data_IF_079888059827
#
_entry.id   IF_079888059827
#
_cell.length_a   1.000
_cell.length_b   1.000
_cell.length_c   1.000
_cell.angle_alpha   90.00
_cell.angle_beta   90.00
_cell.angle_gamma   90.00
#
_symmetry.space_group_name_H-M   'P 1'
#
loop_
_entity.id
_entity.type
_entity.pdbx_description
1 polymer ?
#
# COMPACT_ATOMS: atom_id res chain seq x y z
N UNK A 1 -6.88 -58.08 -9.88
CA UNK A 1 -6.91 -56.57 -10.84
C UNK A 1 -7.42 -55.81 -10.32
N UNK A 2 -6.86 -54.68 -10.17
CA UNK A 2 -7.37 -53.36 -9.45
C UNK A 2 -7.66 -52.73 -10.41
N UNK A 3 -8.81 -51.87 -10.89
CA UNK A 3 -9.04 -50.94 -12.07
C UNK A 3 -8.44 -49.79 -11.38
N UNK A 4 -7.53 -48.84 -12.47
CA UNK A 4 -6.92 -47.69 -12.04
C UNK A 4 -7.81 -46.83 -11.90
N UNK A 5 -8.10 -46.06 -10.79
CA UNK A 5 -8.77 -44.75 -10.33
C UNK A 5 -8.24 -43.64 -10.71
N UNK A 6 -9.31 -42.89 -11.71
CA UNK A 6 -9.28 -41.69 -12.02
C UNK A 6 -9.74 -40.64 -11.22
N UNK A 7 -9.06 -39.59 -10.72
CA UNK A 7 -9.39 -38.56 -9.78
C UNK A 7 -9.08 -37.27 -10.66
N UNK A 8 -10.15 -36.33 -10.54
CA UNK A 8 -10.19 -34.91 -11.31
C UNK A 8 -9.90 -33.93 -9.71
N UNK A 9 -9.15 -33.00 -10.31
CA UNK A 9 -8.92 -31.81 -9.38
C UNK A 9 -9.94 -30.66 -9.25
N UNK A 10 -10.23 -31.20 -7.91
CA UNK A 10 -11.30 -29.42 -8.18
C UNK A 10 -11.00 -27.97 -8.22
N UNK A 11 -9.71 -28.00 -8.27
CA UNK A 11 -9.22 -26.29 -8.25
C UNK A 11 -9.08 -26.17 -9.76
N UNK A 12 -8.75 -27.00 -10.14
CA UNK A 12 -8.29 -27.07 -11.49
C UNK A 12 -8.81 -28.07 -12.67
N UNK A 13 -9.96 -28.62 -12.16
CA UNK A 13 -10.53 -29.47 -13.44
C UNK A 13 -9.41 -30.86 -13.98
N UNK A 14 -8.57 -30.90 -13.93
CA UNK A 14 -7.58 -31.62 -14.89
C UNK A 14 -7.90 -33.12 -13.71
N UNK A 15 -7.72 -34.14 -14.61
CA UNK A 15 -7.80 -35.76 -14.42
C UNK A 15 -6.89 -36.36 -14.85
N UNK A 16 -6.36 -37.52 -13.43
CA UNK A 16 -4.92 -37.56 -13.23
C UNK A 16 -5.28 -39.35 -12.74
N UNK A 17 -4.43 -39.99 -13.37
CA UNK A 17 -4.69 -41.28 -13.08
C UNK A 17 -3.62 -41.62 -11.82
N UNK A 18 -3.77 -42.38 -10.78
CA UNK A 18 -3.57 -42.66 -9.55
C UNK A 18 -2.63 -43.95 -9.71
N UNK A 19 -1.07 -44.40 -9.55
CA UNK A 19 -0.57 -45.40 -9.90
C UNK A 19 -1.30 -46.42 -8.71
N UNK A 20 -1.44 -47.87 -8.73
CA UNK A 20 -2.17 -48.45 -7.32
C UNK A 20 -1.62 -48.65 -6.33
N UNK A 21 -2.19 -47.78 -4.85
CA UNK A 21 -1.77 -47.95 -3.85
C UNK A 21 -2.34 -49.34 -3.32
N UNK A 22 -1.28 -49.65 -2.28
CA UNK A 22 -1.63 -50.74 -1.27
C UNK A 22 -3.14 -51.01 -0.40
N UNK A 23 -3.78 -49.41 -0.64
CA UNK A 23 -5.31 -49.58 -0.46
C UNK A 23 -5.10 -49.72 1.09
N UNK A 24 -4.44 -49.39 2.04
CA UNK A 24 -4.06 -50.02 3.66
C UNK A 24 -3.98 -48.50 3.96
N UNK A 25 -3.95 -47.29 3.66
CA UNK A 25 -3.29 -46.03 4.21
C UNK A 25 -3.77 -44.66 3.63
N UNK A 26 -4.21 -43.98 3.95
CA UNK A 26 -4.88 -42.43 3.84
C UNK A 26 -3.72 -42.18 2.57
N UNK A 27 -4.13 -41.90 1.46
CA UNK A 27 -2.79 -41.67 0.07
C UNK A 27 -3.07 -40.11 0.12
N UNK A 28 -1.83 -38.88 0.37
CA UNK A 28 -2.20 -37.66 -0.25
C UNK A 28 -1.19 -37.82 -1.59
N UNK A 29 -1.77 -37.15 -2.64
CA UNK A 29 -1.36 -36.91 -4.44
C UNK A 29 -1.32 -35.77 -4.65
N UNK A 30 -0.47 -35.03 -5.03
CA UNK A 30 -0.22 -33.94 -5.55
C UNK A 30 -1.02 -34.08 -6.74
N UNK A 31 -1.68 -32.52 -7.00
CA UNK A 31 -1.93 -32.59 -8.63
C UNK A 31 -0.79 -32.40 -9.87
N UNK A 32 -0.15 -32.93 -10.26
CA UNK A 32 0.69 -32.93 -11.45
C UNK A 32 0.24 -31.38 -12.17
N UNK A 33 -1.02 -30.49 -12.22
CA UNK A 33 -1.21 -29.26 -12.71
C UNK A 33 -1.00 -27.98 -12.41
N UNK A 34 -1.39 -28.30 -10.97
CA UNK A 34 -1.47 -27.19 -9.75
C UNK A 34 -1.12 -27.12 -8.38
N UNK A 35 -0.08 -28.53 -8.03
CA UNK A 35 0.41 -29.00 -7.35
C UNK A 35 -0.65 -28.79 -5.32
N UNK A 36 -2.10 -29.23 -5.75
CA UNK A 36 -2.75 -28.80 -4.92
C UNK A 36 -2.79 -30.81 -4.40
N UNK A 37 -2.81 -30.67 -2.88
CA UNK A 37 -2.81 -31.80 -2.07
C UNK A 37 -4.25 -32.37 -2.22
N UNK A 38 -4.32 -33.53 -2.77
CA UNK A 38 -6.02 -34.33 -2.53
C UNK A 38 -5.65 -35.62 -1.77
N UNK A 39 -6.27 -35.28 -1.19
CA UNK A 39 -6.43 -36.84 0.39
C UNK A 39 -7.67 -37.60 -0.36
N UNK A 40 -7.05 -39.00 -0.87
CA UNK A 40 -8.33 -40.00 -0.81
C UNK A 40 -8.62 -40.56 0.41
N UNK A 41 -10.10 -40.79 0.45
CA UNK A 41 -10.83 -41.92 1.39
C UNK A 41 -10.71 -42.66 1.03
N UNK A 42 -9.93 -43.99 1.94
CA UNK A 42 -9.67 -45.03 2.01
C UNK A 42 -11.22 -45.95 1.03
N UNK A 43 -11.29 -46.48 -0.24
CA UNK A 43 -12.13 -46.99 -0.76
C UNK A 43 -12.94 -48.00 -0.08
N UNK A 44 -13.80 -47.73 1.15
CA UNK A 44 -14.92 -48.86 1.67
C UNK A 44 -15.74 -49.70 0.40
N UNK A 45 -15.28 -50.53 0.47
CA UNK A 45 -15.67 -51.97 0.06
C UNK A 45 -17.09 -51.70 0.03
N UNK A 46 -17.63 -51.25 -1.19
CA UNK A 46 -19.36 -51.57 -1.07
C UNK A 46 -19.45 -53.02 -0.76
N UNK A 47 -20.39 -53.10 -0.17
CA UNK A 47 -21.16 -54.49 0.32
C UNK A 47 -22.36 -54.66 -0.39
N UNK A 48 -22.12 -55.53 -1.29
CA UNK A 48 -22.76 -56.25 -2.34
C UNK A 48 -24.28 -56.58 -0.93
N UNK A 49 -25.09 -56.38 -0.96
CA UNK A 49 -26.60 -57.24 -0.38
C UNK A 49 -27.32 -58.09 -1.51
N UNK A 50 -26.74 -59.34 -1.07
CA UNK A 50 -27.19 -59.97 -1.76
C UNK A 50 -28.42 -60.91 -0.63
N UNK A 51 -29.76 -60.62 -0.97
CA UNK A 51 -31.00 -60.92 -0.40
C UNK A 51 -30.84 -62.97 -0.92
N UNK A 52 -30.99 -63.22 0.48
CA UNK A 52 -31.52 -65.02 0.64
C UNK A 52 -31.44 -65.83 1.42
N UNK A 53 -32.22 -66.84 2.25
CA UNK A 53 -31.83 -67.90 2.74
C UNK A 53 -32.29 -67.99 3.91
N UNK A 54 -33.60 -68.77 4.46
CA UNK A 54 -33.77 -69.08 5.55
C UNK A 54 -32.94 -70.21 6.48
N UNK A 55 -32.60 -69.95 8.15
CA UNK A 55 -32.32 -71.08 8.90
C UNK A 55 -33.15 -70.67 10.14
N UNK A 56 -34.31 -71.76 10.08
CA UNK A 56 -34.74 -71.45 11.65
C UNK A 56 -33.31 -72.38 12.74
N UNK A 57 -33.30 -70.92 13.39
CA UNK A 57 -32.28 -71.26 14.88
C UNK A 57 -32.81 -70.59 15.96
N UNK A 58 -33.00 -71.28 16.98
CA UNK A 58 -34.18 -71.33 18.36
C UNK A 58 -33.01 -70.21 19.19
N UNK A 59 -33.27 -68.94 18.94
CA UNK A 59 -31.96 -68.10 20.32
C UNK A 59 -33.20 -67.92 21.16
N UNK A 60 -32.51 -68.11 22.18
CA UNK A 60 -33.34 -67.61 23.26
C UNK A 60 -34.15 -66.08 23.83
N UNK A 61 -35.15 -65.75 23.36
CA UNK A 61 -35.49 -64.75 23.92
C UNK A 61 -34.94 -64.16 25.44
N UNK A 62 -33.99 -63.40 25.11
CA UNK A 62 -33.13 -62.58 26.40
C UNK A 62 -34.18 -61.30 25.67
N UNK A 63 -35.16 -60.79 26.46
CA UNK A 63 -35.97 -59.49 26.72
C UNK A 63 -34.50 -58.83 26.87
N UNK A 64 -33.88 -57.95 26.28
CA UNK A 64 -33.48 -56.77 26.64
C UNK A 64 -34.33 -55.83 26.43
N UNK A 65 -34.53 -55.25 27.88
CA UNK A 65 -35.59 -53.98 27.96
C UNK A 65 -34.20 -53.03 27.50
N UNK A 66 -35.25 -52.04 26.67
CA UNK A 66 -34.36 -50.91 25.95
C UNK A 66 -34.14 -49.95 26.74
N UNK A 67 -33.10 -50.12 26.83
CA UNK A 67 -32.05 -49.07 27.81
C UNK A 67 -32.67 -47.67 27.77
N UNK A 68 -33.45 -46.92 28.87
CA UNK A 68 -33.85 -45.72 28.97
C UNK A 68 -33.69 -44.54 28.10
N UNK A 69 -34.80 -44.58 26.78
CA UNK A 69 -35.19 -43.47 26.35
C UNK A 69 -34.69 -42.00 27.20
N UNK A 70 -34.98 -41.96 28.16
CA UNK A 70 -35.06 -40.57 29.25
C UNK A 70 -32.88 -40.45 29.42
N UNK A 71 -32.25 -41.27 29.35
CA UNK A 71 -30.74 -41.30 29.30
C UNK A 71 -29.97 -40.71 28.51
N UNK A 72 -30.13 -40.98 26.97
CA UNK A 72 -30.47 -39.99 25.66
C UNK A 72 -30.58 -38.76 25.81
N UNK A 73 -31.92 -38.33 25.84
CA UNK A 73 -32.48 -37.02 26.50
C UNK A 73 -31.53 -36.36 26.87
N UNK A 74 -31.50 -37.04 27.78
CA UNK A 74 -30.52 -36.30 29.17
C UNK A 74 -29.27 -36.19 28.50
N UNK A 75 -28.15 -36.65 28.01
CA UNK A 75 -26.71 -36.30 27.22
C UNK A 75 -27.27 -35.70 26.19
N UNK A 76 -27.99 -35.24 25.38
CA UNK A 76 -27.96 -34.63 24.48
C UNK A 76 -28.55 -32.85 24.93
N UNK A 77 -29.02 -32.60 25.79
CA UNK A 77 -29.50 -31.65 26.32
C UNK A 77 -27.97 -31.12 27.50
N UNK A 78 -27.47 -32.15 27.64
CA UNK A 78 -26.01 -31.58 28.70
C UNK A 78 -24.73 -30.84 27.79
N UNK A 79 -24.91 -31.74 26.77
CA UNK A 79 -23.99 -31.69 25.80
C UNK A 79 -24.41 -29.90 24.98
N UNK A 80 -25.53 -29.89 24.77
CA UNK A 80 -26.01 -29.12 24.11
C UNK A 80 -25.71 -27.54 25.25
N UNK A 81 -26.12 -27.57 26.06
CA UNK A 81 -25.75 -26.72 27.47
C UNK A 81 -24.32 -26.03 27.52
N UNK A 82 -23.26 -27.44 27.35
CA UNK A 82 -22.12 -27.18 28.10
C UNK A 82 -21.18 -26.31 26.32
N UNK A 83 -22.15 -26.82 24.97
CA UNK A 83 -21.72 -26.12 24.03
C UNK A 83 -22.49 -24.43 23.94
N UNK A 84 -23.30 -24.08 24.63
CA UNK A 84 -23.58 -22.78 24.89
C UNK A 84 -22.88 -22.21 25.41
N UNK A 85 -22.70 -22.75 27.24
CA UNK A 85 -21.59 -22.06 27.63
C UNK A 85 -20.26 -21.85 27.12
N UNK A 86 -19.45 -23.15 26.59
CA UNK A 86 -18.32 -22.66 25.94
C UNK A 86 -18.46 -21.50 24.64
N UNK A 87 -19.33 -21.24 24.09
CA UNK A 87 -19.52 -20.49 22.92
C UNK A 87 -19.60 -19.12 23.82
N UNK A 88 -20.87 -19.44 25.16
CA UNK A 88 -20.76 -18.16 25.68
C UNK A 88 -19.06 -17.68 26.07
N UNK A 89 -18.56 -18.44 26.73
CA UNK A 89 -17.38 -18.09 27.50
C UNK A 89 -16.45 -17.49 26.33
N UNK A 90 -15.93 -18.36 25.44
CA UNK A 90 -15.51 -17.82 23.64
C UNK A 90 -15.44 -16.67 23.27
N UNK A 91 -17.15 -16.39 23.16
CA UNK A 91 -17.28 -15.32 22.59
C UNK A 91 -17.16 -13.50 23.48
N UNK A 92 -17.55 -14.30 24.81
CA UNK A 92 -16.97 -12.81 25.93
C UNK A 92 -15.73 -12.95 26.08
N UNK A 93 -15.03 -13.34 26.36
CA UNK A 93 -13.17 -13.38 26.15
C UNK A 93 -12.76 -12.62 24.98
N UNK A 94 -13.35 -12.87 23.42
CA UNK A 94 -12.90 -12.35 22.53
C UNK A 94 -13.92 -10.94 21.97
N UNK A 95 -15.04 -10.87 22.59
CA UNK A 95 -15.46 -9.45 22.36
C UNK A 95 -14.83 -8.70 22.94
N UNK A 96 -14.04 -8.99 24.66
CA UNK A 96 -13.33 -8.10 25.54
C UNK A 96 -12.08 -7.60 24.77
N UNK A 97 -11.53 -8.75 23.89
CA UNK A 97 -10.29 -7.97 23.47
C UNK A 97 -10.16 -7.63 22.14
N UNK A 98 -11.60 -8.06 21.61
CA UNK A 98 -11.27 -6.60 19.88
C UNK A 98 -11.82 -5.62 20.70
N UNK A 99 -12.75 -5.27 21.84
CA UNK A 99 -12.78 -4.29 22.18
C UNK A 99 -12.07 -3.58 23.03
N UNK A 100 -10.73 -3.81 23.48
CA UNK A 100 -9.43 -3.78 23.95
C UNK A 100 -8.57 -2.53 22.69
N UNK A 101 -8.88 -3.62 21.60
CA UNK A 101 -8.11 -3.30 20.47
C UNK A 101 -8.62 -1.60 19.87
N UNK A 102 -9.74 -1.67 19.83
CA UNK A 102 -10.78 -0.88 19.43
C UNK A 102 -10.46 0.61 20.22
N UNK A 103 -9.99 0.95 21.68
CA UNK A 103 -10.04 1.61 22.57
C UNK A 103 -8.23 1.90 22.24
N UNK A 104 -7.56 1.13 21.55
CA UNK A 104 -5.98 1.93 21.05
C UNK A 104 -6.27 2.94 20.60
N UNK A 105 -4.89 4.12 20.73
CA UNK A 105 -5.00 5.18 19.83
C UNK A 105 -4.58 4.25 18.66
N UNK A 106 -3.58 3.56 18.25
CA UNK A 106 -3.02 2.87 16.89
C UNK A 106 -4.46 2.87 16.15
N UNK A 107 -5.50 1.96 16.76
CA UNK A 107 -6.65 2.15 15.91
C UNK A 107 -7.30 3.09 15.56
N UNK A 108 -7.88 3.56 16.65
CA UNK A 108 -8.79 5.25 16.09
C UNK A 108 -7.60 5.72 15.36
N UNK A 109 -6.11 6.36 15.26
CA UNK A 109 -5.34 6.79 14.39
C UNK A 109 -6.36 6.18 12.77
N UNK A 110 -5.96 4.79 12.37
CA UNK A 110 -6.47 3.94 11.64
C UNK A 110 -7.56 4.42 11.19
N UNK A 111 -8.41 4.48 11.96
CA UNK A 111 -10.44 4.39 11.72
C UNK A 111 -10.43 6.13 11.14
N UNK A 112 -9.28 7.02 12.13
CA UNK A 112 -9.77 8.56 11.65
C UNK A 112 -8.72 9.19 9.93
N UNK A 113 -8.16 8.19 10.29
CA UNK A 113 -7.37 8.38 8.46
C UNK A 113 -8.60 7.58 7.38
N UNK A 114 -8.78 6.36 7.51
CA UNK A 114 -9.96 5.72 6.63
C UNK A 114 -11.17 6.88 6.16
N UNK A 115 -11.46 7.52 7.60
CA UNK A 115 -12.49 8.38 7.01
C UNK A 115 -12.07 9.44 6.37
N UNK A 116 -10.92 9.88 6.73
CA UNK A 116 -11.00 11.37 5.98
C UNK A 116 -10.40 11.07 4.23
N UNK A 117 -9.96 9.79 4.45
CA UNK A 117 -9.06 9.29 2.64
C UNK A 117 -10.16 9.71 1.94
N UNK A 118 -10.20 10.25 0.35
CA UNK A 118 -10.68 10.82 -0.23
C UNK A 118 -11.27 9.47 -1.09
N UNK A 119 -9.93 8.69 -1.41
CA UNK A 119 -9.94 7.85 -2.96
C UNK A 119 -10.50 6.49 -2.11
N UNK A 120 -10.96 6.40 -0.63
CA UNK A 120 -11.59 5.56 0.00
C UNK A 120 -13.16 5.90 0.15
N UNK A 121 -13.52 7.06 -0.28
CA UNK A 121 -14.48 7.58 0.02
C UNK A 121 -15.38 7.40 -1.58
N UNK A 122 -14.41 7.46 -2.33
CA UNK A 122 -14.68 7.43 -4.06
C UNK A 122 -14.96 6.15 -4.46
N UNK A 123 -14.22 5.38 -3.36
CA UNK A 123 -14.24 3.67 -3.96
C UNK A 123 -15.48 3.12 -3.45
N UNK A 124 -15.67 3.51 -1.76
CA UNK A 124 -16.43 2.62 -0.96
C UNK A 124 -18.17 2.94 -0.94
N UNK A 125 -18.26 5.11 -1.35
CA UNK A 125 -18.81 5.67 -0.69
C UNK A 125 -18.99 5.76 0.51
N UNK A 126 -20.32 6.59 1.18
CA UNK A 126 -20.24 7.84 2.17
C UNK A 126 -21.80 7.23 3.03
N UNK A 127 -22.01 6.71 3.93
CA UNK A 127 -21.37 6.64 5.10
C UNK A 127 -20.05 5.26 5.16
N UNK A 128 -18.61 5.16 5.32
CA UNK A 128 -18.07 4.20 6.08
C UNK A 128 -18.63 3.43 6.69
N UNK A 129 -18.36 2.20 6.64
CA UNK A 129 -19.42 1.22 8.11
C UNK A 129 -17.99 0.23 8.55
N UNK A 130 -17.25 0.43 9.29
CA UNK A 130 -16.25 -0.94 9.75
C UNK A 130 -16.69 -2.04 10.42
N UNK A 131 -15.98 -2.88 10.03
CA UNK A 131 -16.29 -4.41 10.23
C UNK A 131 -16.47 -4.88 11.44
N UNK A 132 -16.66 -5.60 12.40
CA UNK A 132 -16.52 -5.68 13.60
C UNK A 132 -15.34 -6.33 14.34
N UNK A 133 -15.00 -7.46 13.55
CA UNK A 133 -13.26 -8.15 13.47
C UNK A 133 -11.85 -7.48 12.39
N UNK A 134 -11.36 -6.49 12.96
CA UNK A 134 -10.29 -6.24 12.70
C UNK A 134 -9.17 -7.18 12.52
N UNK A 135 -8.32 -7.89 11.98
CA UNK A 135 -7.24 -8.79 12.12
C UNK A 135 -6.01 -7.30 12.47
N UNK A 136 -5.28 -7.44 13.05
CA UNK A 136 -3.92 -6.89 14.05
C UNK A 136 -3.02 -7.74 14.22
N UNK A 137 -1.65 -7.00 13.86
CA UNK A 137 -0.57 -7.22 15.08
C UNK A 137 0.56 -5.81 15.36
N UNK A 138 0.56 -6.15 16.54
CA UNK A 138 0.85 -4.51 17.42
C UNK A 138 2.01 -4.80 18.52
N UNK A 139 3.15 -4.17 18.07
CA UNK A 139 4.14 -3.90 19.20
C UNK A 139 4.59 -2.56 19.35
N UNK A 140 4.62 -2.21 20.51
CA UNK A 140 5.02 -1.13 21.32
C UNK A 140 5.45 -1.49 22.64
N UNK A 141 6.50 -0.87 23.27
CA UNK A 141 7.43 -0.27 24.18
C UNK A 141 6.76 0.69 25.14
N UNK A 142 6.08 1.63 24.46
CA UNK A 142 5.85 2.75 25.14
C UNK A 142 6.00 3.92 24.47
N UNK A 143 7.34 3.83 23.93
CA UNK A 143 8.30 4.50 23.14
C UNK A 143 8.49 4.77 21.80
N UNK A 144 8.39 3.29 21.38
CA UNK A 144 8.59 2.98 20.28
C UNK A 144 7.28 1.81 19.86
N UNK A 145 6.35 2.18 18.68
CA UNK A 145 5.89 1.06 18.29
C UNK A 145 5.38 0.62 17.10
N UNK A 146 5.47 -0.03 16.30
CA UNK A 146 4.55 -0.66 14.68
C UNK A 146 3.58 -1.57 15.51
N UNK A 147 2.03 -1.07 14.36
CA UNK A 147 1.09 -1.47 14.10
C UNK A 147 0.50 -1.91 12.89
N UNK A 148 0.05 -3.21 12.33
CA UNK A 148 -0.33 -3.30 11.21
C UNK A 148 -1.84 -3.82 11.80
N UNK A 149 -3.29 -3.19 10.89
CA UNK A 149 -3.73 -3.52 10.83
C UNK A 149 -4.82 -3.99 9.23
N UNK A 150 -5.89 -4.80 9.41
CA UNK A 150 -6.33 -5.17 8.60
C UNK A 150 -7.80 -4.75 8.53
N UNK A 151 -8.60 -3.55 8.11
CA UNK A 151 -10.08 -3.08 8.62
C UNK A 151 -10.60 -3.43 7.95
N UNK A 152 -11.83 -4.30 8.12
CA UNK A 152 -13.00 -4.78 6.80
C UNK A 152 -13.54 -3.17 6.53
N UNK A 153 -14.00 -2.65 5.75
CA UNK A 153 -14.80 -1.81 5.58
C UNK A 153 -15.60 -1.78 4.31
N UNK A 154 -16.76 -0.85 4.41
CA UNK A 154 -18.36 -1.50 3.78
C UNK A 154 -19.01 0.14 3.60
N UNK A 155 -19.07 0.43 1.99
CA UNK A 155 -20.52 1.63 1.64
C UNK A 155 -20.92 1.21 0.90
N UNK A 156 -22.03 2.25 0.80
CA UNK A 156 -23.15 2.03 -0.62
C UNK A 156 -22.48 1.58 -1.81
N UNK A 157 -21.39 1.66 -2.43
CA UNK A 157 -20.46 1.52 -3.50
C UNK A 157 -19.84 0.07 -3.20
N UNK A 158 -19.35 0.05 -2.66
CA UNK A 158 -18.42 -1.58 -2.32
C UNK A 158 -17.70 -1.73 -1.36
N UNK A 159 -17.80 -3.33 -0.96
CA UNK A 159 -16.91 -3.82 0.39
C UNK A 159 -15.48 -4.42 0.10
N UNK A 160 -14.85 -4.01 1.13
CA UNK A 160 -13.00 -4.71 1.17
C UNK A 160 -12.66 -4.76 2.54
N UNK A 161 -11.60 -4.06 2.51
CA UNK A 161 -10.75 -4.42 3.51
C UNK A 161 -9.02 -3.16 3.21
N UNK A 162 -9.09 -2.23 4.37
CA UNK A 162 -8.37 -1.73 4.64
C UNK A 162 -6.97 -1.80 5.48
N UNK A 163 -5.58 -2.06 4.48
CA UNK A 163 -4.20 -2.55 5.42
C UNK A 163 -3.91 -1.47 5.09
N UNK A 164 -3.58 -1.05 7.00
CA UNK A 164 -2.64 -0.17 7.33
C UNK A 164 -1.25 -0.31 7.96
N UNK A 165 -0.26 0.29 8.06
CA UNK A 165 0.64 0.21 8.94
C UNK A 165 1.35 0.88 9.43
N UNK A 166 1.22 1.16 11.07
CA UNK A 166 1.75 2.47 11.51
C UNK A 166 2.89 2.32 12.21
N UNK A 167 3.26 3.57 13.17
CA UNK A 167 4.50 3.96 13.45
C UNK A 167 4.77 4.47 14.42
N UNK A 168 5.39 4.30 15.79
CA UNK A 168 5.34 5.71 16.92
C UNK A 168 6.62 5.33 17.43
N UNK A 169 7.36 6.58 17.30
CA UNK A 169 8.29 7.09 17.53
C UNK A 169 8.15 8.02 18.53
N UNK A 170 9.62 7.75 19.43
CA UNK A 170 10.02 8.69 20.89
C UNK A 170 8.83 8.85 21.51
N UNK A 171 7.80 8.36 21.30
CA UNK A 171 6.30 8.26 23.01
C UNK A 171 5.70 9.46 22.03
N UNK A 172 5.77 9.57 20.48
CA UNK A 172 4.71 10.70 19.78
C UNK A 172 3.62 9.48 19.58
N UNK A 173 2.61 10.06 18.82
CA UNK A 173 1.18 9.84 18.44
C UNK A 173 1.43 8.71 17.20
N UNK A 174 0.67 7.99 16.83
CA UNK A 174 1.00 7.20 15.85
C UNK A 174 0.36 7.55 14.73
N UNK A 175 1.65 7.42 13.73
CA UNK A 175 1.28 7.91 12.22
C UNK A 175 1.31 6.89 11.16
N UNK A 176 0.21 6.87 10.29
CA UNK A 176 0.18 6.04 9.21
C UNK A 176 1.23 5.88 8.18
N UNK A 177 1.82 4.69 8.54
CA UNK A 177 3.23 4.78 7.47
C UNK A 177 3.26 4.11 6.09
N UNK A 178 1.92 3.05 6.01
CA UNK A 178 1.19 2.73 4.62
C UNK A 178 -0.04 2.24 4.77
N UNK A 179 -0.82 2.66 3.82
CA UNK A 179 -2.13 2.16 3.68
C UNK A 179 -2.52 1.88 1.86
N UNK A 180 -2.78 0.91 2.15
CA UNK A 180 -3.90 0.43 0.89
C UNK A 180 -5.12 -0.21 0.86
N UNK A 181 -5.65 -0.54 0.12
CA UNK A 181 -7.20 -1.43 0.19
C UNK A 181 -7.53 -2.80 -0.88
N UNK A 182 -8.16 -3.93 -0.31
CA UNK A 182 -8.08 -4.87 -0.90
C UNK A 182 -9.38 -4.26 -1.27
N UNK A 183 -10.11 -4.53 -2.75
CA UNK A 183 -11.53 -4.61 -2.91
C UNK A 183 -11.81 -6.14 -3.00
N UNK A 184 -13.02 -6.00 -3.49
CA UNK A 184 -14.41 -6.93 -3.35
C UNK A 184 -13.32 -8.37 -4.08
N UNK A 185 -12.81 -7.70 -5.32
CA UNK A 185 -12.41 -9.14 -6.41
C UNK A 185 -10.70 -9.42 -5.60
N UNK A 186 -10.41 -9.21 -4.67
CA UNK A 186 -9.21 -9.09 -3.84
C UNK A 186 -7.97 -8.56 -4.25
N UNK A 187 -7.42 -7.38 -4.54
CA UNK A 187 -7.06 -6.88 -5.94
C UNK A 187 -7.10 -5.38 -4.44
N UNK A 188 -5.24 -5.79 -4.46
CA UNK A 188 -4.70 -5.11 -3.51
C UNK A 188 -4.64 -3.23 -4.52
N UNK A 189 -4.68 -2.65 -3.93
CA UNK A 189 -4.84 -0.98 -4.55
C UNK A 189 -4.12 -0.33 -3.46
N UNK A 190 -2.58 0.47 -3.68
CA UNK A 190 -1.74 1.19 -2.81
C UNK A 190 -3.04 2.69 -2.64
N UNK A 191 -3.49 3.22 -1.38
CA UNK A 191 -3.87 4.14 -1.06
C UNK A 191 -2.69 5.50 -1.32
N UNK A 192 -1.48 5.42 -1.54
CA UNK A 192 -0.57 5.68 -1.96
C UNK A 192 -0.24 5.70 -3.56
N UNK A 193 -0.62 7.09 -4.11
CA UNK A 193 -0.07 7.13 -5.37
C UNK A 193 0.75 9.11 -4.97
N UNK A 194 0.54 9.77 -3.78
CA UNK A 194 1.14 10.42 -3.52
C UNK A 194 2.17 10.57 -2.28
N UNK A 195 2.63 9.08 -1.56
CA UNK A 195 3.48 9.08 -0.67
C UNK A 195 4.79 8.19 -0.97
N UNK A 196 5.98 8.82 -1.39
CA UNK A 196 7.12 7.46 -0.91
C UNK A 196 7.88 7.83 -0.17
N UNK A 197 6.89 7.19 1.21
CA UNK A 197 7.54 7.13 2.33
C UNK A 197 7.65 9.01 2.89
N UNK A 198 8.70 8.98 4.03
CA UNK A 198 9.16 10.17 4.91
C UNK A 198 10.84 10.79 3.93
N UNK A 199 10.59 10.24 2.56
CA UNK A 199 11.71 9.98 2.04
C UNK A 199 11.23 10.99 0.72
N UNK A 200 12.13 11.44 0.31
CA UNK A 200 12.18 12.66 -1.27
C UNK A 200 12.37 11.25 -1.93
N UNK A 201 11.18 10.94 -2.61
CA UNK A 201 11.45 10.04 -4.43
C UNK A 201 11.99 11.15 -5.38
N UNK A 202 13.01 10.63 -5.91
CA UNK A 202 12.81 11.06 -7.56
C UNK A 202 11.86 11.91 -8.66
N UNK A 203 10.88 11.03 -8.36
CA UNK A 203 9.36 11.64 -9.02
C UNK A 203 8.85 12.50 -8.80
N UNK A 204 9.09 12.60 -7.12
CA UNK A 204 9.00 14.45 -6.86
C UNK A 204 9.79 15.35 -7.15
N UNK A 205 10.83 14.96 -6.91
CA UNK A 205 11.92 15.95 -7.88
C UNK A 205 11.87 16.25 -9.34
N UNK A 206 11.54 15.18 -10.01
CA UNK A 206 11.26 15.41 -11.43
C UNK A 206 10.17 15.91 -11.58
N UNK A 207 9.10 16.37 -10.94
CA UNK A 207 7.64 17.00 -11.00
C UNK A 207 8.16 18.41 -10.64
N UNK A 208 8.77 18.61 -9.55
CA UNK A 208 9.17 19.87 -8.99
C UNK A 208 9.97 20.81 -10.25
N UNK A 209 10.69 19.82 -10.91
CA UNK A 209 11.57 20.43 -12.07
C UNK A 209 10.92 20.29 -13.27
N UNK A 210 9.70 19.70 -13.58
CA UNK A 210 8.92 19.92 -14.76
C UNK A 210 8.33 21.11 -14.45
N UNK A 211 7.12 21.40 -13.17
CA UNK A 211 6.80 22.77 -12.59
C UNK A 211 7.39 24.02 -13.00
N UNK A 212 8.92 23.93 -12.37
CA UNK A 212 10.02 25.01 -12.99
C UNK A 212 9.62 25.20 -14.24
N UNK A 213 10.23 24.76 -15.18
CA UNK A 213 9.84 24.78 -17.14
C UNK A 213 8.92 25.27 -17.33
N UNK A 214 7.61 24.97 -16.81
CA UNK A 214 6.38 25.70 -17.01
C UNK A 214 6.40 26.90 -16.66
N UNK A 215 6.46 27.18 -15.48
CA UNK A 215 6.41 28.39 -14.74
C UNK A 215 7.51 29.42 -15.57
N UNK A 216 8.50 29.43 -15.88
CA UNK A 216 9.76 30.03 -16.05
C UNK A 216 8.93 30.37 -17.37
N UNK A 217 8.88 29.41 -18.94
CA UNK A 217 8.24 29.57 -20.10
C UNK A 217 6.79 30.18 -19.90
N UNK A 218 6.03 30.14 -19.05
CA UNK A 218 5.37 31.11 -19.21
C UNK A 218 5.21 32.47 -18.28
N UNK A 219 6.97 32.49 -17.73
CA UNK A 219 6.99 34.12 -17.27
C UNK A 219 6.34 34.25 -15.49
N UNK A 220 5.59 33.20 -15.08
CA UNK A 220 4.97 33.13 -13.83
C UNK A 220 6.03 33.43 -12.64
N UNK A 221 6.25 33.97 -12.26
CA UNK A 221 6.98 34.42 -11.36
C UNK A 221 7.02 33.84 -10.22
N UNK A 222 5.60 34.34 -9.67
CA UNK A 222 5.44 33.86 -8.45
C UNK A 222 5.19 31.82 -8.33
N UNK A 223 4.78 31.48 -9.43
CA UNK A 223 4.79 30.07 -9.24
C UNK A 223 6.40 29.42 -9.15
N UNK A 224 7.16 30.30 -10.02
CA UNK A 224 8.46 29.65 -9.83
C UNK A 224 8.75 29.87 -8.48
N UNK A 225 8.50 31.06 -7.68
CA UNK A 225 8.93 30.96 -6.01
C UNK A 225 8.24 30.18 -5.56
N UNK A 226 7.21 29.92 -5.83
CA UNK A 226 6.68 29.30 -4.16
C UNK A 226 7.43 27.48 -4.38
N UNK A 227 8.33 27.19 -5.54
CA UNK A 227 9.21 26.02 -5.23
C UNK A 227 10.25 26.28 -4.72
N UNK A 228 10.19 27.64 -4.05
CA UNK A 228 11.83 27.86 -3.46
C UNK A 228 11.39 27.72 -1.61
N UNK A 229 12.30 27.57 -1.21
CA UNK A 229 11.97 27.20 0.11
C UNK A 229 12.19 28.71 0.42
N UNK A 230 11.85 29.29 1.74
CA UNK A 230 11.50 30.81 2.17
C UNK A 230 12.99 31.06 3.00
N UNK A 231 13.82 30.16 3.06
CA UNK A 231 14.95 30.38 3.93
C UNK A 231 16.12 29.94 2.60
N UNK A 232 15.64 29.45 1.15
CA UNK A 232 17.03 29.52 0.39
C UNK A 232 17.70 30.37 -0.10
N UNK A 233 19.41 29.94 -0.18
CA UNK A 233 20.46 30.85 -0.98
C UNK A 233 20.50 30.47 -2.23
N UNK A 234 20.11 31.17 -3.11
CA UNK A 234 20.78 31.23 -4.35
C UNK A 234 21.69 32.04 -5.13
N UNK A 235 22.77 30.98 -5.63
CA UNK A 235 23.84 31.67 -6.23
C UNK A 235 24.26 31.48 -7.98
N UNK A 236 24.08 32.61 -8.75
CA UNK A 236 23.76 32.86 -9.98
C UNK A 236 25.51 33.24 -10.65
N UNK A 237 26.35 32.40 -11.12
CA UNK A 237 27.73 32.92 -11.74
C UNK A 237 27.20 32.61 -12.73
N UNK A 238 27.45 34.71 -13.77
CA UNK A 238 27.06 35.02 -15.05
C UNK A 238 28.45 35.06 -15.16
N UNK A 239 28.95 34.63 -16.87
CA UNK A 239 30.20 34.67 -17.39
C UNK A 239 30.09 35.47 -18.68
N UNK A 240 30.36 36.95 -18.70
CA UNK A 240 30.25 37.95 -19.61
C UNK A 240 31.67 38.57 -19.93
N UNK A 241 31.57 38.74 -20.97
CA UNK A 241 33.21 39.41 -21.61
C UNK A 241 34.20 38.88 -21.07
N UNK A 242 34.31 37.27 -20.60
CA UNK A 242 35.65 36.55 -20.39
C UNK A 242 35.53 36.57 -18.39
N UNK A 243 34.99 37.76 -17.73
CA UNK A 243 34.99 37.74 -16.67
C UNK A 243 33.73 37.25 -15.93
N UNK A 244 33.64 36.47 -14.97
CA UNK A 244 33.28 35.82 -14.09
C UNK A 244 32.01 36.63 -12.64
N UNK A 245 31.14 37.22 -12.62
CA UNK A 245 30.56 37.38 -11.64
C UNK A 245 29.21 36.67 -10.86
N UNK A 246 29.60 36.64 -9.53
CA UNK A 246 29.20 35.92 -8.59
C UNK A 246 27.87 36.66 -7.90
N UNK A 247 26.76 36.44 -7.98
CA UNK A 247 25.60 37.30 -7.00
C UNK A 247 25.23 35.90 -6.70
N UNK A 248 24.37 36.36 -5.09
CA UNK A 248 23.92 35.47 -4.27
C UNK A 248 23.00 35.97 -3.62
N UNK A 249 21.81 35.62 -3.91
CA UNK A 249 20.42 36.18 -3.30
C UNK A 249 19.25 35.51 -2.31
N UNK A 250 18.55 36.03 -1.50
CA UNK A 250 17.84 35.33 -1.12
C UNK A 250 16.53 34.92 -2.08
N UNK A 251 15.18 34.41 -1.41
CA UNK A 251 14.55 34.21 -2.10
C UNK A 251 14.08 35.72 -3.02
N UNK A 252 13.42 36.06 -1.97
CA UNK A 252 12.96 37.56 -2.30
C UNK A 252 13.24 38.55 -3.09
N UNK A 253 14.92 38.35 -3.02
CA UNK A 253 15.83 39.21 -4.17
C UNK A 253 15.85 38.43 -5.75
N UNK A 254 15.24 37.08 -5.70
CA UNK A 254 15.44 36.34 -6.82
C UNK A 254 14.47 36.62 -7.56
N UNK A 255 13.25 36.61 -6.77
CA UNK A 255 11.73 37.31 -7.10
C UNK A 255 11.44 38.21 -7.78
N UNK A 256 12.31 39.63 -6.89
CA UNK A 256 12.68 40.58 -7.54
C UNK A 256 13.17 41.10 -8.88
N UNK A 257 14.40 40.46 -9.01
CA UNK A 257 15.46 39.61 -10.12
C UNK A 257 14.58 39.22 -11.21
N UNK A 258 14.01 38.07 -10.89
CA UNK A 258 12.81 37.75 -12.23
C UNK A 258 11.90 38.58 -12.79
N UNK A 259 11.08 39.28 -12.33
CA UNK A 259 10.36 40.29 -12.19
C UNK A 259 11.16 41.28 -13.25
N UNK A 260 11.91 41.61 -12.69
CA UNK A 260 13.18 42.52 -13.74
C UNK A 260 13.39 42.15 -14.97
N UNK A 261 13.69 40.99 -15.13
CA UNK A 261 14.33 40.27 -16.18
C UNK A 261 13.14 39.77 -17.12
N UNK A 262 11.96 39.39 -16.49
CA UNK A 262 10.78 39.30 -17.62
C UNK A 262 10.35 40.44 -18.25
N UNK A 263 10.06 41.54 -17.45
CA UNK A 263 9.37 43.08 -17.64
C UNK A 263 10.80 43.47 -18.70
N UNK A 264 12.01 42.75 -19.01
CA UNK A 264 12.49 44.02 -20.16
C UNK A 264 12.61 42.43 -21.29
N UNK A 265 12.63 41.43 -21.12
CA UNK A 265 11.89 40.33 -22.01
C UNK A 265 10.88 40.43 -23.15
N UNK A 266 11.34 40.78 -24.39
CA UNK A 266 10.21 40.60 -25.44
C UNK A 266 9.67 39.19 -25.45
N UNK A 267 10.38 38.81 -25.54
CA UNK A 267 10.57 37.08 -25.94
C UNK A 267 10.92 36.46 -24.95
N UNK A 268 10.75 35.00 -24.26
CA UNK A 268 11.92 34.62 -23.44
C UNK A 268 11.25 32.96 -23.72
N UNK A 269 12.56 32.01 -23.70
CA UNK A 269 12.10 30.47 -23.85
C UNK A 269 13.13 29.87 -23.39
N UNK A 270 12.88 28.88 -22.45
CA UNK A 270 13.86 28.10 -21.99
C UNK A 270 13.83 26.61 -22.41
N UNK A 271 14.75 26.04 -22.47
CA UNK A 271 14.39 24.65 -22.93
C UNK A 271 15.94 23.75 -22.51
N UNK A 272 15.27 22.84 -21.21
CA UNK A 272 16.03 21.80 -20.10
C UNK A 272 16.30 20.58 -21.55
N UNK A 273 17.78 20.17 -21.68
CA UNK A 273 18.33 19.21 -22.48
C UNK A 273 18.12 17.81 -21.47
N UNK A 274 19.08 18.10 -20.15
CA UNK A 274 19.48 17.14 -19.71
C UNK A 274 19.33 17.44 -18.14
N UNK A 275 19.03 16.16 -17.17
CA UNK A 275 18.52 16.17 -16.14
C UNK A 275 19.38 14.71 -15.61
N UNK A 276 19.87 15.09 -14.15
CA UNK A 276 20.70 14.23 -13.48
C UNK A 276 20.07 14.01 -11.89
N UNK A 277 19.21 13.27 -11.57
CA UNK A 277 18.71 13.57 -10.02
C UNK A 277 19.41 12.47 -8.76
N UNK A 278 19.99 12.78 -8.05
CA UNK A 278 20.58 11.94 -7.13
C UNK A 278 20.58 12.24 -5.76
N UNK A 279 19.40 11.33 -5.44
CA UNK A 279 18.45 10.98 -3.78
C UNK A 279 19.99 11.03 -3.03
N UNK A 280 19.48 11.58 -1.93
CA UNK A 280 20.62 11.79 -0.45
C UNK A 280 20.60 10.36 0.48
N UNK A 281 21.55 10.30 1.02
CA UNK A 281 20.83 8.69 1.85
C UNK A 281 19.77 9.74 3.06
N UNK A 282 20.06 10.48 3.31
CA UNK A 282 19.09 11.01 4.51
C UNK A 282 17.39 10.84 4.33
N UNK A 283 17.49 10.16 2.73
CA UNK A 283 15.78 10.25 2.33
C UNK A 283 15.24 11.52 2.11
N UNK A 284 15.97 12.08 2.16
CA UNK A 284 15.27 13.90 2.93
C UNK A 284 15.34 14.85 1.46
N UNK A 285 16.31 14.79 0.76
CA UNK A 285 17.69 15.99 0.24
C UNK A 285 17.59 14.87 -1.29
N UNK A 286 17.52 16.04 -2.13
CA UNK A 286 18.11 15.34 -3.11
C UNK A 286 19.04 16.64 -4.33
N UNK A 287 20.08 16.13 -4.91
CA UNK A 287 20.96 16.87 -5.55
C UNK A 287 20.37 16.49 -7.17
N UNK A 288 19.92 17.55 -7.78
CA UNK A 288 19.42 17.77 -9.34
C UNK A 288 20.47 18.49 -9.96
N UNK A 289 21.13 18.41 -10.87
CA UNK A 289 21.59 18.96 -12.00
C UNK A 289 21.13 18.94 -13.18
N UNK A 290 21.00 20.35 -13.95
CA UNK A 290 20.41 20.47 -15.15
C UNK A 290 21.48 20.66 -16.41
N UNK A 291 21.02 21.11 -17.49
CA UNK A 291 21.32 21.49 -18.67
C UNK A 291 20.40 21.93 -19.55
N UNK A 292 20.38 23.19 -19.82
CA UNK A 292 19.83 23.66 -20.65
C UNK A 292 20.20 24.75 -21.92
N UNK A 293 19.54 25.80 -22.60
CA UNK A 293 19.65 26.81 -22.96
C UNK A 293 18.47 27.57 -23.01
N UNK A 294 18.80 29.08 -22.52
CA UNK A 294 17.65 30.42 -22.56
C UNK A 294 17.92 31.20 -23.48
N UNK A 295 17.07 31.59 -24.34
CA UNK A 295 17.00 32.93 -25.55
C UNK A 295 16.05 33.66 -24.62
N UNK A 296 16.63 34.93 -25.23
CA UNK A 296 15.68 36.40 -24.28
C UNK A 296 15.78 37.36 -25.82
N UNK A 297 15.27 37.79 -25.78
CA UNK A 297 14.73 39.02 -27.00
C UNK A 297 14.73 40.18 -25.88
N UNK A 298 15.94 41.05 -26.38
CA UNK A 298 15.83 42.74 -26.02
C UNK A 298 15.98 43.45 -27.06
N UNK A 299 15.38 44.43 -26.88
CA UNK A 299 15.78 46.17 -28.24
C UNK A 299 16.12 44.92 -29.64
N UNK A 300 14.77 43.97 -29.78
CA UNK A 300 15.19 43.47 -30.99
C UNK A 300 16.44 42.63 -30.92
N UNK A 301 17.88 42.33 -30.45
CA UNK A 301 18.35 41.44 -30.72
C UNK A 301 18.03 39.99 -30.02
N UNK A 302 18.14 38.75 -30.04
CA UNK A 302 18.17 37.43 -29.45
C UNK A 302 19.38 37.26 -28.57
N UNK A 303 19.67 37.16 -27.34
CA UNK A 303 20.40 36.72 -26.55
C UNK A 303 20.26 35.23 -26.36
N UNK A 304 21.83 34.85 -26.43
CA UNK A 304 21.53 32.65 -26.46
C UNK A 304 22.39 32.42 -24.91
N UNK A 305 21.87 31.92 -24.15
CA UNK A 305 22.34 31.41 -22.59
C UNK A 305 22.66 30.08 -22.89
N UNK A 306 23.99 29.40 -22.54
CA UNK A 306 23.80 28.11 -21.81
C UNK A 306 23.86 27.85 -20.39
N UNK A 307 22.98 26.95 -19.88
CA UNK A 307 23.13 26.75 -18.49
C UNK A 307 23.27 25.63 -18.34
N UNK A 308 24.39 25.51 -16.63
CA UNK A 308 23.91 24.25 -15.69
C UNK A 308 23.74 25.57 -14.78
N UNK A 309 22.88 24.46 -14.31
CA UNK A 309 22.05 23.95 -12.25
C UNK A 309 22.73 23.19 -12.39
N UNK A 310 22.78 23.40 -10.26
CA UNK A 310 23.03 22.81 -9.62
C UNK A 310 22.07 22.82 -8.17
N UNK A 311 20.54 22.24 -8.24
CA UNK A 311 19.50 22.36 -7.05
C UNK A 311 19.87 21.43 -6.52
N UNK A 312 19.46 21.77 -4.86
CA UNK A 312 19.50 21.22 -3.94
C UNK A 312 18.03 21.22 -3.35
N UNK A 313 17.15 20.36 -3.57
CA UNK A 313 16.22 19.93 -3.29
C UNK A 313 15.85 19.24 -1.65
N UNK A 314 15.24 19.68 -0.97
CA UNK A 314 14.32 18.65 0.64
C UNK A 314 13.37 19.32 0.54
N UNK A 315 12.57 18.21 1.58
CA UNK A 315 11.15 17.90 2.01
C UNK A 315 11.11 18.62 2.98
N UNK A 316 10.62 19.81 3.13
CA UNK A 316 9.67 21.23 3.72
C UNK A 316 8.63 20.68 3.86
N UNK A 317 8.46 19.70 4.94
CA UNK A 317 6.44 19.10 5.81
C UNK A 317 6.57 17.95 4.35
N UNK A 318 5.44 17.70 3.92
CA UNK A 318 5.34 16.95 2.42
C UNK A 318 5.74 17.53 1.47
N UNK A 319 6.19 18.72 1.44
CA UNK A 319 6.42 19.33 -0.04
C UNK A 319 8.12 19.62 -0.45
N UNK A 320 8.23 18.63 -1.68
CA UNK A 320 9.43 19.38 -1.87
C UNK A 320 10.00 20.64 -2.64
N UNK A 321 10.89 21.35 -1.85
CA UNK A 321 11.64 22.83 -2.08
C UNK A 321 12.63 22.56 -2.59
N UNK A 322 13.23 24.07 -3.59
CA UNK A 322 14.29 23.92 -3.59
C UNK A 322 15.36 25.04 -2.23
N UNK A 323 16.08 24.72 -1.41
CA UNK A 323 17.02 25.12 -0.48
C UNK A 323 18.23 25.67 -0.61
N UNK A 324 18.80 25.53 -2.14
CA UNK A 324 19.92 25.90 -2.64
C UNK A 324 20.03 25.86 -4.36
N UNK A 325 20.64 26.55 -4.80
CA UNK A 325 20.75 26.74 -6.06
C UNK A 325 22.20 27.80 -6.61
N UNK A 326 22.89 26.94 -7.44
CA UNK A 326 23.81 27.57 -8.01
C UNK A 326 23.48 26.94 -9.60
N UNK A 327 23.40 28.52 -10.62
CA UNK A 327 23.58 28.68 -11.84
C UNK A 327 24.75 29.04 -12.56
N UNK A 328 25.11 28.26 -13.21
CA UNK A 328 25.96 28.84 -14.41
C UNK A 328 25.61 29.69 -15.71
N UNK A 329 25.95 30.75 -16.35
CA UNK A 329 25.34 30.98 -17.41
C UNK A 329 26.41 31.56 -17.90
N UNK A 330 26.75 31.16 -19.55
CA UNK A 330 27.42 30.86 -20.34
C UNK A 330 26.77 32.06 -21.83
N UNK A 331 26.94 33.12 -22.12
CA UNK A 331 26.67 33.69 -23.02
C UNK A 331 27.19 33.23 -24.64
N UNK A 332 26.48 32.42 -25.22
CA UNK A 332 26.83 31.35 -26.60
C UNK A 332 27.42 32.70 -27.64
N UNK A 333 28.33 32.41 -28.05
CA UNK A 333 28.51 33.24 -29.24
C UNK A 333 28.10 32.52 -30.53
N UNK A 334 27.03 33.63 -31.10
CA UNK A 334 26.44 33.48 -32.18
C UNK A 334 27.24 33.16 -33.68
#
# INVERSE_FOLDING_TARGET
MVCPQSVTCPSCLSSQVIPDGDGTDMAVVACATCDVNLVLAPAHAAGSVTSSGHSTSTRSILMAVPADAGARRMAILSLTALCLLGYGVFGTALFALTQGIKRSTAYQTSVAFIQDHEVLRDHFGTPLEFGWFPTWHMRSDGRQGTAQFDIPVSGPRASGSVLLSLIQEDGEAWHVRKAQYRDEAGTIRPLWTLFPGDDLAEAQVTSLLAELDQAANSRDVDRLVRQVAPDARLTVVVQFSGTEQELTMTREQYRTSLRQSFAMAQEYQWTRMDTHVRLAPDGRTAVARLRGTESIMTDGRRLMFALEKELTVSLKGPQPLIVSMKAFETMARE
#
